data_IF_036870335180
#
_entry.id   IF_036870335180
#
_cell.length_a   1.000
_cell.length_b   1.000
_cell.length_c   1.000
_cell.angle_alpha   90.00
_cell.angle_beta   90.00
_cell.angle_gamma   90.00
#
_symmetry.space_group_name_H-M   'P 1'
#
loop_
_entity.id
_entity.type
_entity.pdbx_description
1 polymer ?
#
# COMPACT_ATOMS: atom_id res chain seq x y z
N UNK A 1 -10.57 -13.67 3.88
CA UNK A 1 -11.62 -13.19 4.29
C UNK A 1 -11.87 -13.29 6.34
N UNK A 2 -12.13 -11.98 6.82
CA UNK A 2 -12.65 -12.06 8.27
C UNK A 2 -13.35 -11.59 8.07
N UNK A 3 -14.86 -11.85 8.29
CA UNK A 3 -16.07 -11.41 8.74
C UNK A 3 -16.08 -11.54 9.76
N UNK A 4 -16.99 -10.01 10.25
CA UNK A 4 -17.76 -10.45 11.58
C UNK A 4 -18.64 -11.13 11.41
N UNK A 5 -19.24 -11.06 12.86
CA UNK A 5 -20.52 -11.97 13.53
C UNK A 5 -21.52 -11.10 13.21
N UNK A 6 -21.46 -9.77 13.71
CA UNK A 6 -22.23 -8.92 13.19
C UNK A 6 -22.32 -8.31 12.26
N UNK A 7 -23.54 -8.00 11.18
CA UNK A 7 -23.75 -7.29 10.19
C UNK A 7 -23.15 -6.23 9.99
N UNK A 8 -21.52 -5.75 8.91
CA UNK A 8 -20.95 -5.05 8.65
C UNK A 8 -21.14 -4.85 6.67
N UNK A 9 -20.94 -3.46 6.58
CA UNK A 9 -21.15 -3.30 5.29
C UNK A 9 -19.60 -2.38 4.87
N UNK A 10 -18.91 -2.27 6.23
CA UNK A 10 -17.19 -1.58 6.30
C UNK A 10 -16.51 -2.25 6.33
N UNK A 11 -15.88 -2.57 5.41
CA UNK A 11 -14.49 -3.45 4.78
C UNK A 11 -13.22 -2.97 5.03
N UNK A 12 -11.73 -3.69 5.07
CA UNK A 12 -10.40 -3.35 4.91
C UNK A 12 -10.28 -4.26 3.99
N UNK A 13 -9.37 -3.75 3.05
CA UNK A 13 -8.60 -4.49 2.23
C UNK A 13 -7.12 -4.42 2.73
N UNK A 14 -6.18 -4.97 3.29
CA UNK A 14 -5.22 -4.98 3.54
C UNK A 14 -3.97 -5.78 2.77
N UNK A 15 -3.09 -5.04 2.39
CA UNK A 15 -1.92 -5.19 1.46
C UNK A 15 -0.72 -5.14 1.85
N UNK A 16 -0.28 -6.41 2.01
CA UNK A 16 1.21 -6.69 2.70
C UNK A 16 2.25 -6.55 2.01
N UNK A 17 3.65 -6.05 2.68
CA UNK A 17 4.47 -5.66 2.30
C UNK A 17 5.08 -6.85 1.06
N UNK A 18 6.95 -6.94 0.47
CA UNK A 18 7.65 -7.72 0.06
C UNK A 18 8.05 -8.38 0.98
N UNK A 19 7.79 -9.47 0.35
CA UNK A 19 8.14 -11.22 1.07
C UNK A 19 7.15 -11.44 1.91
N UNK A 20 6.26 -10.39 2.45
CA UNK A 20 5.19 -10.91 3.59
C UNK A 20 3.61 -12.04 3.01
N UNK A 21 2.83 -12.24 3.77
CA UNK A 21 1.52 -12.72 2.99
C UNK A 21 0.88 -11.85 3.85
N UNK A 22 -0.33 -12.04 3.69
CA UNK A 22 -2.05 -11.51 3.95
C UNK A 22 -2.27 -11.99 5.54
N UNK A 23 -1.84 -12.97 6.02
CA UNK A 23 -1.34 -13.38 7.63
C UNK A 23 -0.09 -12.26 8.17
N UNK A 24 0.58 -11.75 7.28
CA UNK A 24 1.26 -11.05 8.13
C UNK A 24 0.81 -9.57 8.55
N UNK A 25 -0.14 -9.23 8.04
CA UNK A 25 -1.47 -8.15 7.87
C UNK A 25 -1.73 -8.21 9.52
N UNK A 26 -1.86 -9.52 10.22
CA UNK A 26 -2.38 -9.78 11.54
C UNK A 26 -2.72 -8.22 12.79
N UNK A 27 -1.43 -7.48 12.90
CA UNK A 27 -1.95 -6.18 13.94
C UNK A 27 -2.27 -5.61 13.23
N UNK A 28 -2.49 -5.30 12.28
CA UNK A 28 -3.21 -4.02 11.60
C UNK A 28 -4.91 -4.21 10.74
N UNK A 29 -4.73 -5.78 11.00
CA UNK A 29 -6.02 -6.54 11.01
C UNK A 29 -6.85 -6.21 12.29
N UNK A 30 -6.26 -6.38 13.20
CA UNK A 30 -6.55 -6.56 14.67
C UNK A 30 -7.45 -4.79 14.91
N UNK A 31 -6.84 -4.21 13.95
CA UNK A 31 -7.09 -2.62 14.60
C UNK A 31 -8.82 -2.53 13.88
N UNK A 32 -8.38 -2.53 12.80
CA UNK A 32 -9.79 -2.44 11.68
C UNK A 32 -10.73 -3.08 12.52
N UNK A 33 -10.25 -4.76 12.54
CA UNK A 33 -11.58 -5.64 12.77
C UNK A 33 -12.60 -4.94 14.05
N UNK A 34 -11.39 -4.42 15.15
CA UNK A 34 -11.97 -3.86 16.88
C UNK A 34 -12.85 -2.54 16.25
N UNK A 35 -12.46 -1.89 15.03
CA UNK A 35 -12.94 -0.78 14.86
C UNK A 35 -14.47 -0.88 13.87
N UNK A 36 -14.95 -1.99 13.59
CA UNK A 36 -16.33 -2.47 13.13
C UNK A 36 -16.00 -2.93 11.42
N UNK A 37 -14.81 -3.08 11.04
CA UNK A 37 -14.45 -3.73 9.61
C UNK A 37 -14.54 -5.40 9.61
N UNK A 38 -15.09 -5.75 8.23
CA UNK A 38 -14.29 -6.88 7.90
C UNK A 38 -13.17 -6.61 7.33
N UNK A 39 -12.51 -7.74 7.01
CA UNK A 39 -11.49 -7.77 6.50
C UNK A 39 -11.00 -9.13 5.45
N UNK A 40 -10.69 -8.24 4.32
CA UNK A 40 -9.93 -8.83 2.92
C UNK A 40 -8.39 -8.47 3.15
N UNK A 41 -8.13 -9.86 3.24
CA UNK A 41 -6.09 -10.20 3.17
C UNK A 41 -5.85 -10.98 2.30
N UNK A 42 -5.64 -10.31 1.01
CA UNK A 42 -5.22 -10.81 -0.22
C UNK A 42 -3.85 -11.21 0.14
N UNK A 43 -3.00 -12.51 -0.26
CA UNK A 43 -1.72 -12.99 -0.65
C UNK A 43 -1.60 -11.97 -2.24
N UNK A 44 -0.63 -11.56 -2.10
CA UNK A 44 -0.62 -10.67 -3.76
C UNK A 44 0.47 -11.99 -4.51
N UNK A 45 0.70 -11.84 -5.82
CA UNK A 45 1.10 -12.71 -6.73
C UNK A 45 2.07 -12.92 -6.35
N UNK A 46 2.58 -13.96 -6.50
CA UNK A 46 4.38 -14.36 -6.21
C UNK A 46 4.54 -14.72 -4.63
N UNK A 47 3.55 -14.27 -3.61
CA UNK A 47 3.73 -14.22 -2.43
C UNK A 47 2.50 -15.41 -1.61
N UNK A 48 2.51 -16.12 -0.79
CA UNK A 48 1.43 -16.90 0.52
C UNK A 48 1.80 -17.86 -0.21
N UNK A 49 0.26 -18.44 -0.75
CA UNK A 49 -0.41 -19.33 -0.99
C UNK A 49 -0.56 -18.52 -2.83
N UNK A 50 -0.77 -17.90 -3.46
CA UNK A 50 -1.27 -17.26 -4.70
C UNK A 50 0.23 -17.18 -5.36
N UNK A 51 -0.24 -17.65 -6.67
CA UNK A 51 0.19 -18.02 -7.78
C UNK A 51 1.16 -16.95 -8.35
N UNK A 52 2.27 -17.47 -8.83
CA UNK A 52 2.98 -16.30 -9.82
C UNK A 52 4.10 -16.88 -9.72
N UNK A 53 4.75 -16.23 -10.86
CA UNK A 53 7.09 -16.42 -10.58
C UNK A 53 7.40 -15.27 -10.64
N UNK A 54 6.83 -14.11 -10.67
CA UNK A 54 7.93 -12.76 -10.44
C UNK A 54 6.83 -12.15 -9.17
N UNK A 55 7.43 -10.94 -8.49
CA UNK A 55 7.15 -9.75 -7.43
C UNK A 55 6.34 -8.64 -8.57
N UNK A 56 5.42 -8.20 -8.41
CA UNK A 56 5.00 -6.97 -9.08
C UNK A 56 5.46 -5.46 -9.11
N UNK A 57 6.09 -5.52 -7.84
CA UNK A 57 6.27 -4.51 -7.23
C UNK A 57 5.14 -3.51 -7.33
N UNK A 58 4.08 -3.75 -6.79
CA UNK A 58 2.88 -2.86 -7.03
C UNK A 58 2.20 -2.85 -8.19
N UNK A 59 2.69 -2.85 -9.61
CA UNK A 59 2.76 -2.49 -10.59
C UNK A 59 1.50 -3.57 -11.43
N UNK A 60 1.74 -4.86 -11.30
CA UNK A 60 0.16 -5.77 -11.14
C UNK A 60 -0.38 -5.92 -10.36
N UNK A 61 0.10 -6.06 -9.18
CA UNK A 61 -0.87 -6.23 -8.10
C UNK A 61 -1.75 -5.22 -7.96
N UNK A 62 -1.55 -3.48 -8.53
CA UNK A 62 -2.77 -2.77 -8.06
C UNK A 62 -3.98 -3.32 -9.16
N UNK A 63 -4.12 -4.01 -10.02
CA UNK A 63 -4.73 -4.73 -10.84
C UNK A 63 -5.68 -5.92 -10.42
N UNK A 64 -4.69 -6.58 -9.27
CA UNK A 64 -5.32 -7.35 -8.56
C UNK A 64 -6.24 -6.87 -7.15
N UNK A 65 -5.91 -5.77 -7.00
CA UNK A 65 -6.20 -5.19 -5.60
C UNK A 65 -7.80 -4.98 -6.35
N UNK A 66 -7.48 -4.42 -7.69
CA UNK A 66 -8.71 -3.77 -8.11
C UNK A 66 -9.97 -4.50 -8.47
N UNK A 67 -8.94 -5.67 -8.90
CA UNK A 67 -10.53 -6.79 -8.87
C UNK A 67 -10.99 -7.59 -7.90
N UNK A 68 -10.01 -7.40 -6.92
CA UNK A 68 -10.69 -7.69 -5.27
C UNK A 68 -11.66 -6.71 -4.43
N UNK A 69 -11.79 -5.35 -5.15
CA UNK A 69 -12.68 -4.32 -4.67
C UNK A 69 -13.95 -4.72 -5.40
N UNK A 70 -14.05 -4.98 -7.27
CA UNK A 70 -15.09 -5.87 -7.57
C UNK A 70 -15.56 -6.77 -7.07
N UNK A 71 -14.79 -7.94 -6.87
CA UNK A 71 -15.31 -8.35 -6.34
C UNK A 71 -16.13 -8.71 -5.15
N UNK A 72 -15.50 -7.91 -3.80
CA UNK A 72 -16.45 -7.53 -2.86
C UNK A 72 -17.39 -6.72 -2.56
N UNK A 73 -17.56 -6.07 -4.09
CA UNK A 73 -18.87 -4.84 -4.37
C UNK A 73 -19.96 -6.16 -5.04
N UNK A 74 -19.17 -7.06 -5.73
CA UNK A 74 -20.05 -7.83 -6.40
C UNK A 74 -21.12 -8.72 -4.98
N UNK A 75 -20.37 -8.97 -4.08
CA UNK A 75 -20.69 -9.71 -2.57
C UNK A 75 -21.57 -8.73 -1.97
N UNK A 76 -21.33 -7.51 -2.01
CA UNK A 76 -21.56 -6.58 -1.01
C UNK A 76 -22.23 -5.26 -1.60
N UNK A 77 -22.95 -5.16 -2.52
CA UNK A 77 -22.97 -3.53 -3.23
C UNK A 77 -23.31 -2.79 -2.45
N UNK A 78 -23.27 -2.51 -0.94
CA UNK A 78 -23.19 -1.30 0.13
C UNK A 78 -22.08 -1.48 0.76
N UNK A 79 -21.05 -2.08 0.79
CA UNK A 79 -19.81 -1.83 1.05
C UNK A 79 -18.97 -0.63 0.70
N UNK A 80 -18.52 -0.22 1.78
CA UNK A 80 -17.90 1.06 2.47
C UNK A 80 -16.81 0.35 2.16
N UNK A 81 -15.33 0.58 1.26
CA UNK A 81 -14.17 -0.25 1.49
C UNK A 81 -13.00 1.04 2.02
N UNK A 82 -12.32 1.08 2.66
CA UNK A 82 -10.80 1.14 2.74
C UNK A 82 -9.62 0.28 2.36
N UNK A 83 -8.87 1.46 1.97
CA UNK A 83 -7.81 0.24 1.42
C UNK A 83 -6.49 0.63 2.16
N UNK A 84 -5.89 -0.08 2.76
CA UNK A 84 -4.77 -0.53 3.50
C UNK A 84 -3.63 -1.01 3.29
N UNK A 85 -2.46 -0.13 2.64
CA UNK A 85 -0.75 -0.95 2.29
C UNK A 85 0.20 -0.73 3.68
N UNK A 86 1.07 -1.70 3.39
CA UNK A 86 2.32 -1.45 3.87
C UNK A 86 3.43 -1.98 3.14
N UNK A 87 3.96 -0.71 3.56
CA UNK A 87 5.33 -1.00 2.72
C UNK A 87 5.02 -1.30 0.49
N UNK A 88 6.27 -2.29 0.17
CA UNK A 88 5.32 -2.74 -1.00
C UNK A 88 4.01 -2.41 -0.98
N UNK A 89 2.90 -2.98 -0.36
CA UNK A 89 1.27 -2.59 -0.12
C UNK A 89 0.87 -1.38 -0.39
N UNK A 90 2.06 -0.41 0.40
CA UNK A 90 1.81 1.10 0.31
C UNK A 90 1.93 1.31 -1.08
N UNK A 91 3.36 1.20 -1.89
CA UNK A 91 3.07 1.61 -3.01
C UNK A 91 2.07 0.81 -3.89
N UNK A 92 1.62 -0.20 -3.41
CA UNK A 92 0.30 -0.57 -4.17
C UNK A 92 -0.55 -0.08 -3.94
N UNK A 93 -1.25 0.55 -2.78
CA UNK A 93 -1.86 0.95 -3.12
C UNK A 93 -2.23 2.66 -3.31
N UNK A 94 -1.18 3.14 -3.04
CA UNK A 94 -1.14 4.39 -4.16
C UNK A 94 -1.30 3.75 -5.38
N UNK A 95 -1.18 3.01 -6.46
CA UNK A 95 -0.75 2.23 -8.02
C UNK A 95 -2.07 2.37 -8.10
N UNK A 96 -3.09 1.73 -6.82
CA UNK A 96 -4.42 1.52 -6.99
C UNK A 96 -5.11 3.19 -7.48
N UNK A 97 -5.14 3.81 -6.40
CA UNK A 97 -5.47 5.23 -6.48
C UNK A 97 -5.65 6.40 -7.57
N UNK A 98 -4.54 5.88 -8.74
CA UNK A 98 -4.08 6.53 -9.90
C UNK A 98 -5.33 5.74 -11.23
N UNK A 99 -6.10 4.94 -11.06
CA UNK A 99 -7.32 4.25 -11.85
C UNK A 99 -8.65 5.25 -10.84
N UNK A 100 -9.38 4.74 -12.18
CA UNK A 100 -11.03 5.05 -11.95
C UNK A 100 -10.89 4.25 -10.92
N UNK A 101 -11.75 4.02 -9.54
CA UNK A 101 -12.66 3.56 -8.42
C UNK A 101 -13.63 3.66 -8.44
N UNK A 102 -14.87 2.80 -8.02
CA UNK A 102 -15.82 2.68 -7.84
C UNK A 102 -15.91 3.44 -6.63
N UNK A 103 -17.54 4.30 -6.35
CA UNK A 103 -17.97 4.83 -5.04
C UNK A 103 -17.79 4.35 -3.74
N UNK A 104 -17.38 3.37 -3.81
CA UNK A 104 -17.55 1.83 -2.57
C UNK A 104 -15.95 2.42 -2.24
N UNK A 105 -15.09 2.91 -3.05
CA UNK A 105 -13.46 3.02 -2.16
C UNK A 105 -13.63 4.67 -1.72
N UNK A 106 -13.84 4.82 -0.46
CA UNK A 106 -13.82 5.39 0.73
C UNK A 106 -12.76 6.27 0.78
N UNK A 107 -12.13 5.60 0.99
CA UNK A 107 -10.40 6.73 1.46
C UNK A 107 -9.46 4.94 1.57
N UNK A 108 -7.71 5.69 1.29
CA UNK A 108 -6.59 4.94 0.92
C UNK A 108 -5.65 5.24 2.21
N UNK A 109 -5.12 4.36 2.91
CA UNK A 109 -4.31 4.65 3.67
C UNK A 109 -2.60 4.05 3.51
N UNK A 110 -1.69 4.80 3.38
CA UNK A 110 0.13 4.64 2.98
C UNK A 110 0.14 4.23 3.78
N UNK A 111 0.95 3.39 4.24
CA UNK A 111 2.38 3.26 5.55
C UNK A 111 3.51 2.65 5.28
N UNK A 112 4.60 3.74 4.88
CA UNK A 112 5.66 3.54 4.74
C UNK A 112 6.34 3.18 2.71
N UNK A 113 5.26 3.76 2.35
CA UNK A 113 5.23 3.49 0.84
C UNK A 113 6.60 4.06 -0.04
N UNK A 114 7.14 3.64 -1.13
CA UNK A 114 8.25 4.27 -2.04
C UNK A 114 7.37 4.67 -3.00
N UNK A 115 8.34 6.03 -3.53
CA UNK A 115 7.84 6.65 -5.03
C UNK A 115 7.80 6.13 -5.86
N UNK A 116 8.83 4.89 -5.85
CA UNK A 116 8.87 3.95 -7.38
C UNK A 116 9.44 2.87 -6.89
N UNK A 117 9.35 1.64 -7.65
CA UNK A 117 9.85 0.63 -7.59
C UNK A 117 11.70 0.84 -8.40
N UNK A 118 11.71 1.89 -8.81
CA UNK A 118 13.02 1.67 -9.35
C UNK A 118 13.38 2.95 -8.48
N UNK A 119 12.83 3.82 -7.66
CA UNK A 119 14.00 4.26 -6.82
C UNK A 119 14.32 3.84 -5.31
N UNK A 120 13.50 2.48 -5.15
CA UNK A 120 13.35 1.66 -3.71
C UNK A 120 14.17 0.92 -3.84
N UNK A 121 15.08 0.27 -5.64
CA UNK A 121 15.75 -0.94 -6.00
C UNK A 121 16.96 0.08 -5.97
N UNK A 122 16.78 1.15 -6.70
CA UNK A 122 18.39 1.86 -6.57
C UNK A 122 18.83 2.36 -4.97
N UNK A 123 18.20 2.33 -3.94
CA UNK A 123 18.38 2.68 -2.54
C UNK A 123 19.06 1.65 -2.13
N UNK A 124 18.30 0.30 -2.28
CA UNK A 124 18.52 -1.29 -2.04
C UNK A 124 20.10 -1.25 -2.75
N UNK A 125 19.84 -1.18 -3.93
CA UNK A 125 21.59 -1.20 -4.52
C UNK A 125 22.59 -0.87 -4.00
N UNK A 126 22.41 0.13 -3.61
CA UNK A 126 23.07 1.14 -3.37
C UNK A 126 23.58 0.95 -1.74
N UNK A 127 22.76 0.41 -0.50
CA UNK A 127 23.17 0.35 0.63
C UNK A 127 23.50 -0.88 0.77
N UNK A 128 23.39 -1.79 -0.01
CA UNK A 128 23.62 -3.33 0.33
C UNK A 128 24.53 -3.72 -0.37
N UNK A 129 25.35 -3.10 -1.42
CA UNK A 129 25.96 -3.54 -1.90
C UNK A 129 26.84 -2.54 -2.60
N UNK A 130 26.45 -1.10 -2.38
CA UNK A 130 27.33 -0.24 -2.88
C UNK A 130 27.39 0.37 -3.93
N UNK A 131 26.45 -0.09 -4.92
CA UNK A 131 26.62 -0.04 -6.60
C UNK A 131 25.73 1.08 -6.70
N UNK A 132 26.14 1.58 -7.98
CA UNK A 132 24.87 2.30 -8.85
C UNK A 132 24.15 1.92 -9.62
N UNK A 133 22.81 2.40 -10.02
CA UNK A 133 21.44 2.09 -10.72
C UNK A 133 22.47 1.45 -11.82
N UNK A 134 22.97 2.25 -12.25
CA UNK A 134 23.58 1.16 -14.22
C UNK A 134 25.04 0.65 -13.96
N UNK A 135 25.12 0.07 -14.31
CA UNK A 135 24.20 -1.02 -15.76
C UNK A 135 23.17 -1.91 -14.96
N UNK A 136 23.51 -2.39 -13.07
CA UNK A 136 22.65 -3.12 -12.75
C UNK A 136 21.31 -3.50 -13.36
N UNK A 137 20.07 -2.36 -12.81
CA UNK A 137 18.86 -2.00 -12.83
C UNK A 137 18.52 -1.42 -14.44
N UNK A 138 19.66 -1.18 -14.94
CA UNK A 138 19.07 -0.87 -16.49
C UNK A 138 19.01 -2.68 -17.13
N UNK A 139 20.08 -3.24 -17.16
CA UNK A 139 19.81 -4.67 -17.26
C UNK A 139 18.75 -5.55 -16.76
N UNK A 140 18.21 -5.21 -15.15
CA UNK A 140 17.46 -6.23 -14.63
C UNK A 140 15.74 -5.53 -15.52
N UNK A 141 15.60 -4.41 -15.47
CA UNK A 141 14.69 -3.38 -16.23
C UNK A 141 14.30 -4.17 -17.93
N UNK A 142 15.64 -4.14 -18.44
CA UNK A 142 15.37 -4.74 -19.93
C UNK A 142 14.58 -6.28 -19.94
N UNK A 143 15.41 -7.08 -18.96
CA UNK A 143 14.94 -8.74 -18.49
C UNK A 143 13.42 -8.71 -17.98
N UNK A 144 13.18 -7.90 -17.27
CA UNK A 144 12.00 -7.66 -16.92
C UNK A 144 10.68 -7.37 -17.57
N UNK A 145 10.99 -6.12 -18.39
CA UNK A 145 9.83 -5.90 -20.01
C UNK A 145 9.98 -7.05 -20.81
N UNK A 146 10.62 -8.33 -21.17
CA UNK A 146 10.69 -9.49 -21.91
C UNK A 146 9.59 -10.31 -20.61
N UNK A 147 9.85 -10.84 -19.56
CA UNK A 147 9.60 -12.16 -18.33
C UNK A 147 8.54 -11.44 -17.85
N UNK A 148 8.23 -10.72 -17.56
CA UNK A 148 7.36 -10.26 -16.46
C UNK A 148 6.14 -8.93 -17.48
N UNK A 149 6.47 -8.52 -18.59
CA UNK A 149 5.84 -7.48 -19.33
C UNK A 149 5.70 -6.12 -18.62
N UNK A 150 6.74 -5.59 -17.63
CA UNK A 150 6.95 -4.79 -17.07
C UNK A 150 8.02 -4.00 -16.64
N UNK A 151 8.49 -2.43 -15.99
CA UNK A 151 9.45 -2.62 -15.79
C UNK A 151 9.40 -1.66 -14.34
N UNK A 152 10.58 -1.63 -13.46
CA UNK A 152 10.84 -1.10 -12.74
C UNK A 152 10.57 0.47 -11.99
N UNK A 153 10.26 1.13 -13.71
CA UNK A 153 9.89 1.69 -13.92
C UNK A 153 8.66 2.72 -14.26
N UNK A 154 7.59 1.42 -14.55
CA UNK A 154 6.59 1.57 -15.04
C UNK A 154 5.68 1.40 -13.30
N UNK A 155 6.23 1.00 -12.41
CA UNK A 155 5.97 0.42 -11.23
C UNK A 155 6.30 2.06 -10.18
N UNK A 156 5.48 3.06 -10.58
CA UNK A 156 5.74 4.46 -9.97
C UNK A 156 4.48 4.93 -9.30
N UNK A 157 4.53 4.98 -8.34
CA UNK A 157 3.47 5.50 -7.05
C UNK A 157 3.18 6.87 -7.46
N UNK A 158 4.07 7.39 -7.49
CA UNK A 158 4.30 9.30 -7.59
C UNK A 158 3.56 9.73 -8.73
N UNK A 159 3.35 9.16 -9.74
CA UNK A 159 2.82 8.85 -11.02
C UNK A 159 1.32 8.59 -11.02
N UNK A 160 0.94 7.95 -9.79
CA UNK A 160 -0.58 8.02 -9.98
C UNK A 160 -1.21 8.47 -9.08
N UNK A 161 -0.53 8.95 -7.59
CA UNK A 161 -1.23 10.14 -6.67
C UNK A 161 -1.49 10.98 -7.26
N UNK A 162 -0.76 11.80 -8.06
CA UNK A 162 -0.66 12.72 -9.14
C UNK A 162 -2.03 12.81 -9.66
N UNK A 163 -2.78 11.57 -9.56
CA UNK A 163 -3.97 11.33 -10.56
C UNK A 163 -5.33 11.01 -9.31
N UNK A 164 -4.75 10.60 -8.21
CA UNK A 164 -5.89 10.41 -7.23
C UNK A 164 -6.84 11.09 -6.80
N UNK A 165 -7.91 10.98 -6.64
CA UNK A 165 -8.68 11.88 -6.04
C UNK A 165 -9.69 11.27 -5.08
N UNK A 166 -9.73 10.42 -4.77
CA UNK A 166 -9.93 9.34 -3.35
C UNK A 166 -9.03 10.03 -2.24
N UNK A 167 -9.34 10.39 -1.16
CA UNK A 167 -9.03 10.54 0.21
C UNK A 167 -7.79 9.77 0.49
N UNK A 168 -6.52 10.49 1.26
CA UNK A 168 -5.29 9.66 1.74
C UNK A 168 -4.35 9.52 2.70
N UNK A 169 -4.32 9.08 3.38
CA UNK A 169 -3.59 9.50 4.60
C UNK A 169 -2.40 8.88 4.25
N UNK A 170 -1.28 9.51 4.36
CA UNK A 170 0.31 8.93 3.95
C UNK A 170 0.99 8.67 5.71
N UNK A 171 1.64 7.70 6.28
CA UNK A 171 1.69 7.14 7.06
C UNK A 171 3.90 7.01 6.77
N UNK A 172 4.47 8.02 7.75
CA UNK A 172 6.05 7.27 7.57
C UNK A 172 6.39 7.22 9.00
N UNK A 173 7.67 6.73 9.50
CA UNK A 173 8.47 6.39 10.52
C UNK A 173 9.92 7.23 9.79
N UNK A 174 10.26 8.02 11.22
CA UNK A 174 10.94 9.43 10.26
C UNK A 174 12.65 8.66 10.55
N UNK A 175 12.90 7.32 11.29
CA UNK A 175 14.36 6.53 10.83
C UNK A 175 13.55 5.78 10.21
N UNK A 176 13.24 5.63 9.06
CA UNK A 176 13.03 4.53 8.03
C UNK A 176 14.22 4.86 7.31
N UNK A 177 14.95 3.75 7.28
CA UNK A 177 16.53 3.28 6.26
C UNK A 177 15.94 2.46 5.19
N UNK A 178 14.92 1.62 5.01
CA UNK A 178 14.73 0.76 4.40
C UNK A 178 14.20 1.40 3.13
N UNK A 179 12.72 1.80 3.40
CA UNK A 179 12.25 3.06 2.17
C UNK A 179 12.12 4.40 2.89
N UNK A 180 13.40 4.99 2.85
CA UNK A 180 13.73 6.11 3.03
C UNK A 180 12.64 7.44 3.31
N UNK A 181 12.91 7.30 4.50
CA UNK A 181 11.04 8.52 5.17
C UNK A 181 11.39 9.96 3.86
N UNK A 182 12.41 10.03 3.18
CA UNK A 182 12.49 11.15 2.67
C UNK A 182 11.72 11.26 1.23
N UNK A 183 11.33 9.73 1.11
CA UNK A 183 10.36 9.25 -0.10
C UNK A 183 8.25 9.51 -0.02
N UNK A 184 8.32 9.92 1.79
CA UNK A 184 7.38 10.85 2.39
C UNK A 184 6.86 11.93 1.33
N UNK A 185 7.87 13.00 1.50
CA UNK A 185 7.87 14.37 0.62
C UNK A 185 6.96 14.44 -0.33
N UNK A 186 7.54 14.26 -1.43
CA UNK A 186 7.31 14.05 -2.94
C UNK A 186 6.09 13.02 -2.89
N UNK A 187 5.41 12.03 -2.43
CA UNK A 187 4.70 11.33 -2.44
C UNK A 187 3.16 12.30 -2.07
N UNK A 188 3.29 12.79 -0.93
CA UNK A 188 2.40 14.23 -0.66
C UNK A 188 2.33 14.70 -1.10
N UNK A 189 3.25 15.86 -1.45
CA UNK A 189 3.24 17.07 -2.12
C UNK A 189 2.40 16.80 -3.94
N UNK A 190 2.97 15.62 -4.55
CA UNK A 190 2.37 15.51 -5.43
C UNK A 190 1.01 15.05 -5.46
N UNK A 191 0.13 14.10 -4.32
CA UNK A 191 -1.21 13.58 -4.33
C UNK A 191 -1.89 15.20 -4.31
N UNK A 192 -2.67 15.01 -5.49
CA UNK A 192 -4.12 15.89 -5.68
C UNK A 192 -5.46 15.92 -4.79
N UNK A 193 -5.48 14.42 -4.38
CA UNK A 193 -6.73 14.72 -3.29
C UNK A 193 -6.97 15.19 -2.41
N UNK A 194 -7.61 15.03 -1.42
CA UNK A 194 -7.72 15.51 0.23
C UNK A 194 -6.92 14.60 1.08
N UNK A 195 -6.03 15.13 1.74
CA UNK A 195 -4.55 14.40 1.66
C UNK A 195 -4.50 14.80 3.44
N UNK A 196 -3.96 13.55 4.60
CA UNK A 196 -3.52 13.92 5.97
C UNK A 196 -2.17 13.03 5.67
N UNK A 197 -1.11 13.25 6.45
CA UNK A 197 -0.24 12.87 7.08
C UNK A 197 0.44 13.02 8.28
N UNK A 198 0.81 11.61 8.68
CA UNK A 198 1.14 11.09 10.04
C UNK A 198 3.23 10.64 10.20
N UNK A 199 3.67 11.43 10.65
CA UNK A 199 5.42 10.93 10.86
C UNK A 199 5.28 10.95 11.94
N UNK A 200 5.68 9.62 12.03
CA UNK A 200 6.32 9.19 13.73
C UNK A 200 7.84 9.31 13.80
N UNK A 201 8.25 9.90 14.85
CA UNK A 201 9.78 10.22 15.46
C UNK A 201 9.92 8.94 15.80
N UNK A 202 11.18 8.34 15.76
CA UNK A 202 12.21 7.07 16.14
C UNK A 202 11.54 5.55 15.49
N UNK A 203 10.43 5.43 14.77
CA UNK A 203 9.83 4.76 14.20
C UNK A 203 10.73 4.51 12.69
N UNK A 204 10.92 3.15 12.66
CA UNK A 204 12.07 2.42 11.27
C UNK A 204 11.08 1.89 10.50
N UNK A 205 11.55 1.23 9.45
CA UNK A 205 10.43 0.92 8.58
C UNK A 205 9.32 -0.13 9.06
N UNK A 206 8.18 0.05 8.56
CA UNK A 206 6.86 -0.61 8.86
C UNK A 206 7.06 -0.95 10.92
N UNK A 207 7.52 0.39 11.72
CA UNK A 207 7.18 0.27 12.95
C UNK A 207 6.41 1.58 13.55
N UNK A 208 5.71 2.33 13.05
CA UNK A 208 4.92 3.08 13.01
C UNK A 208 4.02 2.76 14.07
N UNK A 209 3.31 1.63 14.09
CA UNK A 209 2.29 1.22 14.89
C UNK A 209 2.54 0.44 16.40
N UNK A 210 3.86 -0.12 15.89
CA UNK A 210 4.43 -0.18 17.40
C UNK A 210 5.21 0.93 18.26
N UNK A 211 5.65 1.61 17.39
CA UNK A 211 6.40 2.86 18.75
C UNK A 211 5.43 3.88 18.75
N UNK A 212 4.38 4.42 18.19
CA UNK A 212 3.12 5.21 18.68
C UNK A 212 1.89 4.98 18.28
N UNK A 213 1.38 3.32 19.15
CA UNK A 213 -0.25 2.72 18.21
C UNK A 213 -1.13 3.59 18.87
N UNK A 214 -0.67 4.22 20.16
CA UNK A 214 -2.04 4.92 20.56
C UNK A 214 -2.36 6.53 19.05
N UNK A 215 -0.98 6.71 18.90
CA UNK A 215 -1.25 8.16 17.90
C UNK A 215 -1.85 7.53 17.11
N UNK A 216 -0.90 6.32 16.35
CA UNK A 216 -1.26 5.57 15.13
C UNK A 216 -2.55 5.42 14.82
N UNK A 217 -3.16 4.49 15.74
CA UNK A 217 -4.95 3.92 15.54
C UNK A 217 -5.87 4.86 15.83
N UNK A 218 -5.38 6.33 16.83
CA UNK A 218 -6.62 7.59 16.74
C UNK A 218 -6.20 8.61 15.42
N UNK A 219 -5.01 8.53 14.85
CA UNK A 219 -5.21 9.16 13.62
C UNK A 219 -6.01 8.37 12.22
N UNK A 220 -5.71 6.78 12.05
CA UNK A 220 -6.41 6.17 11.50
C UNK A 220 -8.07 6.17 11.52
N UNK A 221 -8.60 6.32 12.90
CA UNK A 221 -10.06 5.93 13.04
C UNK A 221 -10.41 7.51 12.82
N UNK A 222 -9.76 8.78 13.09
CA UNK A 222 -10.21 9.28 12.88
C UNK A 222 -10.05 10.12 11.78
N UNK A 223 -9.10 9.51 10.71
CA UNK A 223 -9.64 9.41 9.12
C UNK A 223 -10.22 9.06 8.33
N UNK A 224 -10.68 7.61 8.77
CA UNK A 224 -11.48 6.87 8.05
C UNK A 224 -13.34 7.30 8.52
N UNK A 225 -13.33 7.55 9.69
CA UNK A 225 -14.64 8.25 10.29
C UNK A 225 -14.88 9.46 9.61
N UNK A 226 -14.04 10.23 8.57
CA UNK A 226 -14.49 11.21 8.12
C UNK A 226 -15.45 10.77 6.76
N UNK A 227 -15.28 9.84 6.27
CA UNK A 227 -15.37 8.66 4.92
C UNK A 227 -16.69 8.03 4.87
N UNK A 228 -16.67 7.03 6.64
CA UNK A 228 -17.40 5.97 6.19
C UNK A 228 -17.93 6.17 7.74
N UNK A 229 -19.33 5.96 7.66
CA UNK A 229 -20.29 6.16 8.57
C UNK A 229 -20.06 5.08 9.62
#
# INVERSE_FOLDING_TARGET
YFNRPEKSHKYAILVHGYHDRGLGMTDYGRGFYQHGYNLLVPDLRGHGESEGHYIGFGWHDHRDVIRWIYRLIEEDPSASIVLFGLSMGAATVMMVSGDPLPPNVKCIIEDCGYTSAWAECAEQLHVQFKLPPFPVLNMANLIMRFTDHYTLRDANAIRQVAKSITPMLFIHGEEDTFVPYAMLAPLYETATCEKQKLSIPGAGHAQCVRQAPELYWKTIRAFVDKYID
#
